data_IF_065196184674
#
_entry.id   IF_065196184674
#
_cell.length_a   1.000
_cell.length_b   1.000
_cell.length_c   1.000
_cell.angle_alpha   90.00
_cell.angle_beta   90.00
_cell.angle_gamma   90.00
#
_symmetry.space_group_name_H-M   'P 1'
#
loop_
_entity.id
_entity.type
_entity.pdbx_description
1 polymer ?
#
# COMPACT_ATOMS: atom_id res chain seq x y z
N UNK A 1 29.24 -16.25 -1.28
CA UNK A 1 27.84 -16.29 -1.75
C UNK A 1 27.14 -16.00 -0.47
N UNK A 2 26.65 -14.56 -0.34
CA UNK A 2 25.44 -15.04 0.90
C UNK A 2 24.84 -15.23 0.59
N UNK A 3 23.42 -15.57 1.23
CA UNK A 3 22.52 -16.45 0.76
C UNK A 3 21.06 -15.61 1.30
N UNK A 4 20.40 -15.59 0.03
CA UNK A 4 19.24 -14.72 0.70
C UNK A 4 18.65 -15.40 2.25
N UNK A 5 17.47 -14.68 2.67
CA UNK A 5 16.86 -14.87 3.84
C UNK A 5 15.52 -14.93 3.62
N UNK A 6 14.67 -15.69 4.38
CA UNK A 6 13.21 -15.64 4.57
C UNK A 6 13.01 -14.81 5.88
N UNK A 7 12.16 -13.71 5.98
CA UNK A 7 11.67 -13.38 7.16
C UNK A 7 10.19 -13.68 7.46
N UNK A 8 9.34 -13.81 8.50
CA UNK A 8 7.86 -13.98 8.34
C UNK A 8 7.03 -14.07 10.10
N UNK A 9 6.01 -13.29 9.52
CA UNK A 9 5.56 -12.99 11.17
C UNK A 9 4.40 -13.55 11.02
N UNK A 10 3.40 -14.25 11.90
CA UNK A 10 2.14 -14.78 12.07
C UNK A 10 1.50 -13.42 12.70
N UNK A 11 0.01 -12.83 12.00
CA UNK A 11 -0.56 -11.98 12.72
C UNK A 11 -1.76 -12.74 12.98
N UNK A 12 -2.20 -12.11 14.14
CA UNK A 12 -3.01 -12.26 14.89
C UNK A 12 -3.69 -11.33 15.69
N UNK A 13 -5.36 -10.65 15.84
CA UNK A 13 -6.03 -9.49 16.63
C UNK A 13 -6.91 -9.57 16.62
N UNK A 14 -7.63 -8.88 17.53
CA UNK A 14 -9.11 -8.49 17.66
C UNK A 14 -9.14 -7.43 17.95
N UNK A 15 -10.34 -7.00 16.72
CA UNK A 15 -11.11 -5.53 17.17
C UNK A 15 -12.71 -5.88 17.28
N UNK A 16 -13.34 -4.89 18.05
CA UNK A 16 -14.81 -5.14 17.75
C UNK A 16 -15.47 -4.48 16.33
N UNK A 17 -14.90 -4.32 15.53
CA UNK A 17 -15.13 -3.87 13.85
C UNK A 17 -14.77 -5.13 13.18
N UNK A 18 -13.84 -5.72 13.34
CA UNK A 18 -13.56 -6.68 12.40
C UNK A 18 -13.60 -8.49 13.10
N UNK A 19 -13.91 -8.69 15.12
CA UNK A 19 -13.79 -9.57 15.12
C UNK A 19 -12.13 -10.25 15.28
N UNK A 20 -11.89 -12.02 15.32
CA UNK A 20 -10.75 -12.14 15.10
C UNK A 20 -10.13 -11.81 13.90
N UNK A 21 -8.84 -11.72 13.47
CA UNK A 21 -7.95 -11.79 12.65
C UNK A 21 -6.98 -12.45 12.56
N UNK A 22 -6.72 -13.53 11.52
CA UNK A 22 -5.67 -14.21 11.22
C UNK A 22 -4.62 -13.71 10.10
N UNK A 23 -3.40 -14.22 9.68
CA UNK A 23 -2.54 -13.93 8.54
C UNK A 23 -1.01 -14.23 8.58
N UNK A 24 -0.56 -13.62 7.81
CA UNK A 24 0.66 -13.75 7.81
C UNK A 24 1.38 -12.35 6.83
N UNK A 25 2.80 -11.89 7.45
CA UNK A 25 3.63 -11.17 6.60
C UNK A 25 4.62 -11.78 6.21
N UNK A 26 4.88 -12.04 5.42
CA UNK A 26 6.24 -12.97 4.50
C UNK A 26 6.97 -12.23 3.94
N UNK A 27 8.71 -12.01 3.97
CA UNK A 27 9.54 -11.49 3.20
C UNK A 27 10.55 -12.53 2.88
N UNK A 28 11.16 -12.19 1.56
CA UNK A 28 12.47 -12.78 0.89
C UNK A 28 13.28 -11.30 0.45
N UNK A 29 14.64 -11.86 1.41
CA UNK A 29 15.37 -10.85 1.20
C UNK A 29 16.67 -11.21 0.39
N UNK A 30 16.95 -11.20 -1.06
CA UNK A 30 17.98 -11.17 -1.82
C UNK A 30 18.85 -11.33 -1.41
N UNK A 31 20.38 -11.80 -1.57
CA UNK A 31 22.02 -11.64 -1.48
C UNK A 31 21.84 -10.29 -2.23
N UNK A 32 22.76 -9.52 -1.64
CA UNK A 32 23.79 -8.47 -2.16
C UNK A 32 24.32 -8.44 -3.28
N UNK A 33 23.97 -7.97 -4.60
CA UNK A 33 24.73 -7.89 -5.69
C UNK A 33 24.95 -6.57 -5.99
N UNK A 34 26.04 -6.27 -5.22
CA UNK A 34 26.85 -5.00 -5.66
C UNK A 34 26.27 -3.90 -5.34
N UNK A 35 24.86 -3.29 -4.90
CA UNK A 35 24.74 -2.33 -4.67
C UNK A 35 24.24 -1.90 -2.76
N UNK A 36 24.36 -0.87 -2.33
CA UNK A 36 23.91 -0.42 -1.17
C UNK A 36 22.76 -1.15 -0.46
N UNK A 37 21.87 -1.85 -1.36
CA UNK A 37 20.55 -1.88 -0.96
C UNK A 37 20.41 -3.05 -1.33
N UNK A 38 20.02 -4.52 0.06
CA UNK A 38 19.44 -5.43 -0.71
C UNK A 38 17.82 -5.50 -1.86
N UNK A 39 17.87 -6.13 -2.53
CA UNK A 39 16.36 -6.58 -3.17
C UNK A 39 15.74 -7.42 -2.64
N UNK A 40 14.28 -7.23 -2.66
CA UNK A 40 13.27 -7.85 -1.95
C UNK A 40 12.07 -8.00 -1.96
N UNK A 41 11.57 -8.91 -1.61
CA UNK A 41 9.60 -9.05 -1.89
C UNK A 41 9.24 -9.28 -0.32
N UNK A 42 8.37 -8.55 -0.20
CA UNK A 42 7.66 -8.47 0.52
C UNK A 42 6.28 -8.54 0.88
N UNK A 43 5.27 -9.65 1.27
CA UNK A 43 3.63 -9.45 1.57
C UNK A 43 3.11 -10.19 2.79
N UNK A 44 2.00 -9.37 2.84
CA UNK A 44 1.09 -9.38 3.94
C UNK A 44 -0.46 -9.70 3.64
N UNK A 45 -0.94 -10.34 4.11
CA UNK A 45 -2.06 -10.78 4.11
C UNK A 45 -2.97 -11.36 5.49
N UNK A 46 -4.12 -10.93 5.12
CA UNK A 46 -4.80 -11.33 6.12
C UNK A 46 -6.37 -11.44 6.09
N UNK A 47 -7.07 -12.06 6.73
CA UNK A 47 -8.74 -12.38 6.83
C UNK A 47 -8.98 -12.12 8.48
N UNK A 48 -10.43 -11.96 8.60
CA UNK A 48 -11.22 -11.40 9.65
C UNK A 48 -12.68 -12.34 9.38
N UNK A 49 -12.88 -12.87 11.13
CA UNK A 49 -14.09 -13.26 11.20
C UNK A 49 -15.46 -12.38 10.26
N UNK A 50 -15.42 -10.84 10.22
CA UNK A 50 -16.20 -10.13 9.46
C UNK A 50 -16.37 -10.23 8.11
N UNK A 51 -15.48 -10.96 7.74
CA UNK A 51 -15.24 -11.35 6.15
C UNK A 51 -14.64 -10.11 5.18
N UNK A 52 -13.65 -9.49 5.92
CA UNK A 52 -12.28 -8.29 5.59
C UNK A 52 -11.64 -9.09 5.30
N UNK A 53 -10.73 -8.40 4.05
CA UNK A 53 -9.49 -9.30 3.22
C UNK A 53 -8.34 -7.94 3.56
N UNK A 54 -7.62 -8.03 3.53
CA UNK A 54 -6.21 -7.31 3.21
C UNK A 54 -4.86 -8.57 2.60
N UNK A 55 -4.63 -7.89 1.36
CA UNK A 55 -3.26 -8.61 0.73
C UNK A 55 -2.44 -7.29 0.25
N UNK A 56 -1.35 -7.03 0.32
CA UNK A 56 -0.22 -6.67 0.00
C UNK A 56 0.73 -7.25 -0.52
N UNK A 57 1.50 -6.60 -1.54
CA UNK A 57 2.94 -7.23 -2.06
C UNK A 57 3.44 -6.04 -2.70
N UNK A 58 5.16 -5.98 -1.84
CA UNK A 58 6.05 -4.95 -2.19
C UNK A 58 7.70 -5.63 -3.07
N UNK A 59 7.69 -6.18 -4.58
CA UNK A 59 8.75 -6.31 -4.61
C UNK A 59 9.43 -4.96 -5.00
N UNK A 60 10.68 -4.81 -4.40
CA UNK A 60 11.87 -3.94 -4.66
C UNK A 60 13.08 -4.63 -5.37
N UNK A 61 13.45 -3.72 -6.19
CA UNK A 61 15.05 -4.16 -6.88
C UNK A 61 16.01 -3.09 -6.92
N UNK A 62 17.13 -3.49 -6.29
CA UNK A 62 18.48 -2.69 -6.93
C UNK A 62 19.52 -3.48 -7.88
N UNK A 63 19.36 -2.55 -8.76
CA UNK A 63 21.11 -3.23 -9.54
C UNK A 63 22.05 -2.52 -9.43
N UNK A 64 23.27 -3.28 -9.73
CA UNK A 64 24.65 -2.68 -10.16
C UNK A 64 24.72 -1.38 -10.73
N UNK A 65 24.11 -1.21 -11.58
CA UNK A 65 23.90 -0.03 -12.58
C UNK A 65 23.30 1.37 -12.06
N UNK A 66 23.32 1.16 -10.87
CA UNK A 66 22.06 2.31 -10.22
C UNK A 66 20.57 2.76 -10.28
N UNK A 67 20.08 1.41 -10.71
CA UNK A 67 18.72 1.36 -11.48
C UNK A 67 18.03 0.98 -10.39
N UNK A 68 17.22 1.89 -9.29
CA UNK A 68 15.99 0.96 -8.48
C UNK A 68 14.43 1.15 -9.04
N UNK A 69 13.71 -0.53 -9.07
CA UNK A 69 12.54 -0.40 -9.55
C UNK A 69 11.57 -1.04 -7.77
N UNK A 70 10.72 -0.56 -7.90
CA UNK A 70 9.38 -0.60 -7.09
C UNK A 70 8.15 -1.37 -7.38
N UNK A 71 7.28 -1.98 -7.30
CA UNK A 71 5.97 -2.53 -7.27
C UNK A 71 5.59 -2.71 -6.30
N UNK A 72 4.38 -2.01 -5.60
CA UNK A 72 3.19 -2.12 -4.60
C UNK A 72 2.14 -2.41 -5.12
N UNK A 73 1.61 -3.67 -4.78
CA UNK A 73 0.68 -4.39 -4.97
C UNK A 73 -0.35 -3.85 -3.76
N UNK A 74 -1.61 -3.74 -3.69
CA UNK A 74 -2.80 -3.85 -2.63
C UNK A 74 -4.25 -4.33 -2.98
N UNK A 75 -4.71 -5.02 -2.12
CA UNK A 75 -5.90 -5.63 -2.05
C UNK A 75 -6.51 -5.88 -1.17
N UNK A 76 -7.52 -5.00 -0.65
CA UNK A 76 -8.46 -4.62 0.39
C UNK A 76 -9.98 -4.58 0.67
N UNK A 77 -10.52 -5.46 0.99
CA UNK A 77 -12.26 -5.37 1.08
C UNK A 77 -12.69 -5.01 2.41
N UNK A 78 -12.74 -4.19 3.03
CA UNK A 78 -12.87 -3.12 4.32
C UNK A 78 -13.99 -2.78 4.92
N UNK A 79 -15.01 -3.43 5.75
CA UNK A 79 -16.70 -1.99 5.83
C UNK A 79 -15.59 -1.04 6.42
N UNK A 80 -16.58 0.16 6.10
CA UNK A 80 -15.82 1.65 6.60
C UNK A 80 -17.47 2.31 6.55
N UNK A 81 -17.08 3.44 7.23
CA UNK A 81 -18.05 4.41 7.86
C UNK A 81 -18.16 5.84 6.73
N UNK A 82 -19.27 5.91 6.75
CA UNK A 82 -19.50 7.04 6.20
C UNK A 82 -20.57 8.08 6.62
N UNK A 83 -19.78 9.31 6.54
CA UNK A 83 -20.84 10.69 7.28
C UNK A 83 -20.74 11.95 6.99
N UNK A 84 -21.00 11.68 5.36
CA UNK A 84 -21.54 12.65 4.51
C UNK A 84 -20.51 13.35 3.95
N UNK A 85 -20.22 14.84 3.21
CA UNK A 85 -19.59 15.48 2.75
C UNK A 85 -19.85 17.04 3.64
N UNK A 86 -18.32 17.04 4.31
CA UNK A 86 -18.47 18.77 4.34
C UNK A 86 -18.20 18.93 5.91
N UNK A 87 -17.97 19.81 6.56
CA UNK A 87 -17.43 19.97 8.03
C UNK A 87 -18.94 19.98 9.07
N UNK A 88 -20.22 20.06 8.42
CA UNK A 88 -21.42 20.24 9.14
C UNK A 88 -22.30 18.55 9.23
N UNK A 89 -21.33 17.59 9.11
CA UNK A 89 -22.07 16.16 9.50
C UNK A 89 -22.19 15.68 10.89
N UNK A 90 -22.83 15.22 11.26
CA UNK A 90 -23.36 14.67 12.70
C UNK A 90 -22.91 13.18 12.84
N UNK A 91 -22.87 12.47 13.98
CA UNK A 91 -22.52 11.41 14.30
C UNK A 91 -23.47 10.25 13.47
N UNK A 92 -25.08 11.01 13.50
CA UNK A 92 -26.55 10.35 12.64
C UNK A 92 -26.48 10.27 11.73
N UNK A 93 -25.22 10.92 10.82
CA UNK A 93 -25.32 10.50 9.21
C UNK A 93 -24.40 9.35 8.99
N UNK A 94 -24.06 8.62 9.80
CA UNK A 94 -23.39 7.68 9.75
C UNK A 94 -23.85 6.76 9.01
N UNK A 95 -23.26 6.02 7.68
CA UNK A 95 -23.62 4.99 7.14
C UNK A 95 -22.33 4.14 6.73
N UNK A 96 -22.93 2.88 6.95
CA UNK A 96 -21.82 1.83 6.37
C UNK A 96 -21.44 1.31 5.32
N UNK A 97 -20.57 1.11 4.88
CA UNK A 97 -20.34 0.65 3.36
C UNK A 97 -19.21 -0.32 3.86
N UNK A 98 -19.29 -1.14 2.29
CA UNK A 98 -18.17 -1.71 2.22
C UNK A 98 -17.39 -1.54 0.95
N UNK A 99 -16.16 -0.98 0.80
CA UNK A 99 -15.46 -1.13 -0.43
C UNK A 99 -14.79 -1.95 -0.69
N UNK A 100 -14.40 -2.38 -2.10
CA UNK A 100 -13.24 -3.35 -2.65
C UNK A 100 -12.66 -2.35 -2.79
N UNK A 101 -11.06 -2.54 -2.69
CA UNK A 101 -10.04 -1.75 -3.64
C UNK A 101 -9.12 -2.32 -4.05
N UNK A 102 -8.47 -2.12 -5.12
CA UNK A 102 -7.35 -2.81 -6.07
C UNK A 102 -6.73 -1.83 -6.01
N UNK A 103 -5.32 -1.49 -5.47
CA UNK A 103 -4.36 -0.73 -6.09
C UNK A 103 -3.14 -0.89 -6.59
N UNK A 104 -1.97 -0.34 -7.51
CA UNK A 104 -0.83 -0.67 -7.46
C UNK A 104 0.05 0.90 -7.43
N UNK A 105 1.04 0.56 -7.47
CA UNK A 105 2.23 1.66 -8.00
C UNK A 105 3.55 1.22 -8.22
N UNK A 106 3.79 1.52 -9.57
CA UNK A 106 5.16 1.13 -10.10
C UNK A 106 6.25 2.30 -10.15
N UNK A 107 7.28 2.24 -10.00
CA UNK A 107 8.25 2.81 -9.75
C UNK A 107 9.18 2.55 -10.18
N UNK A 108 10.50 3.43 -11.08
CA UNK A 108 11.60 3.11 -11.60
C UNK A 108 12.19 4.83 -11.40
N UNK A 109 13.53 4.29 -11.08
CA UNK A 109 14.30 5.45 -10.96
C UNK A 109 15.42 4.99 -10.97
N UNK A 110 16.59 5.65 -11.00
CA UNK A 110 18.16 5.87 -11.64
C UNK A 110 18.76 6.65 -10.65
N UNK A 111 20.30 6.11 -10.58
CA UNK A 111 20.95 7.13 -9.82
C UNK A 111 21.77 8.00 -10.67
N UNK A 112 21.81 9.39 -10.49
CA UNK A 112 21.86 10.08 -11.43
C UNK A 112 23.95 10.69 -10.91
N UNK A 113 23.86 10.71 -10.08
CA UNK A 113 24.72 10.89 -8.53
C UNK A 113 24.63 10.20 -8.12
N UNK A 114 25.87 10.60 -7.05
CA UNK A 114 26.01 9.58 -5.42
C UNK A 114 24.93 10.57 -4.54
N UNK A 115 23.91 9.82 -4.29
CA UNK A 115 23.07 9.94 -3.83
C UNK A 115 21.62 11.29 -4.59
N UNK A 116 21.74 11.64 -5.37
CA UNK A 116 21.17 11.75 -6.42
C UNK A 116 20.21 10.98 -7.16
N UNK A 117 18.46 10.76 -6.84
CA UNK A 117 18.14 9.42 -8.06
C UNK A 117 16.54 9.99 -8.48
N UNK A 118 16.72 10.27 -9.90
CA UNK A 118 15.64 10.77 -10.63
C UNK A 118 14.90 9.40 -11.23
N UNK A 119 13.68 9.54 -11.81
CA UNK A 119 12.92 8.71 -12.07
C UNK A 119 11.19 8.86 -11.99
N UNK A 120 10.26 8.14 -12.94
CA UNK A 120 9.23 7.90 -12.84
C UNK A 120 8.49 7.37 -12.05
N UNK A 121 6.83 7.51 -11.98
CA UNK A 121 5.90 5.89 -11.19
C UNK A 121 5.09 6.23 -12.00
N UNK A 122 4.09 5.02 -12.28
CA UNK A 122 2.87 5.50 -12.39
C UNK A 122 1.86 4.53 -11.32
N UNK A 123 0.59 5.33 -10.83
CA UNK A 123 -0.55 4.44 -9.96
C UNK A 123 -1.43 3.91 -10.30
N UNK A 124 -2.09 3.38 -10.39
CA UNK A 124 -3.50 2.86 -10.36
C UNK A 124 -4.22 2.50 -8.98
N UNK A 125 -5.42 3.12 -8.77
CA UNK A 125 -6.41 2.67 -7.89
C UNK A 125 -7.81 2.53 -8.11
N UNK A 126 -8.43 1.49 -8.43
CA UNK A 126 -9.85 0.93 -8.52
C UNK A 126 -10.49 0.85 -7.34
N UNK A 127 -11.24 1.56 -7.52
CA UNK A 127 -12.47 0.86 -6.11
C UNK A 127 -13.85 0.92 -6.63
N UNK A 128 -14.72 -0.34 -5.68
CA UNK A 128 -15.44 -0.68 -5.96
C UNK A 128 -17.34 -1.12 -5.03
N UNK A 129 -18.29 0.02 -4.74
CA UNK A 129 -18.47 0.17 -3.29
C UNK A 129 -19.42 -1.12 -3.35
N UNK A 130 -19.29 -2.24 -3.09
CA UNK A 130 -20.16 -3.51 -3.06
C UNK A 130 -21.52 -3.56 -1.98
N UNK A 131 -21.26 -2.95 -0.96
CA UNK A 131 -22.75 -2.59 -0.09
C UNK A 131 -22.70 -1.54 0.16
N UNK A 132 -24.06 -0.82 0.11
CA UNK A 132 -24.17 0.24 0.97
C UNK A 132 -25.58 0.19 2.21
N UNK A 133 -25.34 1.05 2.90
CA UNK A 133 -26.74 1.04 3.59
C UNK A 133 -27.74 1.57 2.83
N UNK A 134 -29.01 0.51 3.44
CA UNK A 134 -30.08 0.85 2.65
C UNK A 134 -30.90 2.09 3.06
N UNK A 135 -31.39 3.14 2.63
CA UNK A 135 -31.72 4.68 2.14
C UNK A 135 -30.55 5.63 2.76
N UNK A 136 -29.74 5.04 2.91
CA UNK A 136 -28.29 6.47 2.61
C UNK A 136 -27.93 7.08 1.98
N UNK A 137 -27.27 8.40 2.19
CA UNK A 137 -27.22 9.27 1.04
C UNK A 137 -26.09 8.45 0.16
N UNK A 138 -25.20 7.26 -0.02
CA UNK A 138 -24.53 6.65 -0.33
C UNK A 138 -25.27 5.70 -1.98
N UNK A 139 -26.45 5.58 -1.38
CA UNK A 139 -27.46 5.18 -2.23
C UNK A 139 -27.85 6.41 -3.63
N UNK A 140 -28.23 7.61 -3.22
CA UNK A 140 -27.91 8.19 -4.31
C UNK A 140 -27.18 8.40 -5.16
N UNK A 141 -27.34 7.64 -6.52
CA UNK A 141 -26.58 7.90 -7.73
C UNK A 141 -25.81 9.54 -7.48
N UNK A 142 -26.65 10.70 -7.68
CA UNK A 142 -26.31 12.20 -7.79
C UNK A 142 -25.23 11.96 -6.72
N UNK A 143 -24.73 11.20 -5.89
CA UNK A 143 -22.96 11.47 -5.35
C UNK A 143 -22.24 11.12 -5.57
N UNK A 144 -21.40 11.58 -6.24
CA UNK A 144 -19.81 11.43 -6.92
C UNK A 144 -19.08 10.24 -5.92
N UNK A 145 -18.49 9.51 -6.62
CA UNK A 145 -18.07 8.35 -5.75
C UNK A 145 -18.83 7.64 -5.27
N UNK A 146 -19.92 7.51 -4.90
CA UNK A 146 -21.01 6.58 -4.48
C UNK A 146 -21.01 4.86 -5.35
N UNK A 147 -20.26 4.74 -6.10
CA UNK A 147 -20.52 3.78 -7.04
C UNK A 147 -18.51 3.13 -6.83
N UNK A 148 -17.63 4.07 -6.43
CA UNK A 148 -16.33 3.69 -6.72
C UNK A 148 -15.90 4.65 -7.39
N UNK A 149 -15.04 4.27 -8.03
CA UNK A 149 -14.04 5.01 -9.17
C UNK A 149 -12.55 4.50 -9.78
N UNK A 150 -12.45 5.20 -10.79
CA UNK A 150 -10.76 4.61 -11.19
C UNK A 150 -10.12 5.40 -11.12
N UNK A 151 -8.69 5.39 -10.54
CA UNK A 151 -7.83 6.61 -10.64
C UNK A 151 -6.35 5.92 -10.90
N UNK A 152 -5.74 7.04 -12.21
CA UNK A 152 -4.55 6.33 -12.23
C UNK A 152 -3.82 7.88 -12.79
N UNK A 153 -2.41 8.01 -12.53
CA UNK A 153 -1.77 8.97 -12.48
C UNK A 153 0.03 8.22 -12.92
N UNK A 154 0.59 9.39 -13.99
CA UNK A 154 2.12 9.18 -13.65
C UNK A 154 2.36 10.40 -13.35
N UNK A 155 3.79 10.25 -12.29
CA UNK A 155 4.38 10.76 -11.61
C UNK A 155 6.30 11.36 -12.23
N UNK A 156 6.94 12.35 -12.28
CA UNK A 156 8.18 12.34 -12.02
C UNK A 156 8.50 12.35 -10.60
N UNK A 157 9.38 11.72 -10.45
CA UNK A 157 10.33 11.47 -9.22
C UNK A 157 11.46 12.10 -8.85
N UNK A 158 12.27 12.74 -7.98
CA UNK A 158 13.43 13.41 -7.49
C UNK A 158 13.90 12.73 -5.96
N UNK A 159 14.24 12.22 -6.06
CA UNK A 159 15.39 12.14 -4.60
C UNK A 159 16.48 12.64 -4.26
N UNK A 160 16.95 12.64 -3.15
CA UNK A 160 18.91 12.59 -2.66
C UNK A 160 18.67 12.13 -1.08
N UNK A 161 19.52 11.05 -1.03
CA UNK A 161 19.72 10.55 0.30
C UNK A 161 21.27 10.25 0.12
N UNK A 162 21.95 10.84 1.07
CA UNK A 162 23.28 10.29 1.53
C UNK A 162 23.64 9.86 2.19
N UNK A 163 22.26 9.45 3.44
CA UNK A 163 22.86 8.73 4.39
C UNK A 163 23.53 7.33 4.80
N UNK A 164 24.36 6.95 5.29
CA UNK A 164 25.13 6.22 5.90
C UNK A 164 24.20 4.62 5.71
N UNK A 165 22.98 4.86 6.59
CA UNK A 165 22.44 3.88 6.42
C UNK A 165 21.20 4.43 6.28
N UNK A 166 19.97 3.26 6.10
CA UNK A 166 18.75 3.84 5.72
C UNK A 166 17.60 3.58 6.72
N UNK A 167 18.27 2.78 7.74
CA UNK A 167 17.53 2.70 9.04
C UNK A 167 17.75 2.94 10.38
N UNK A 168 19.51 3.35 10.15
CA UNK A 168 19.92 3.79 11.86
C UNK A 168 21.59 4.37 11.09
N UNK A 169 20.66 5.89 10.45
CA UNK A 169 21.27 7.59 10.07
C UNK A 169 22.53 8.33 11.52
N UNK A 170 23.66 7.58 11.14
CA UNK A 170 24.54 8.48 11.74
C UNK A 170 25.20 9.72 11.04
N UNK A 171 25.16 9.31 9.71
CA UNK A 171 25.73 10.24 8.68
C UNK A 171 24.78 10.48 7.66
N UNK A 172 24.89 11.76 6.77
CA UNK A 172 23.87 11.98 5.82
C UNK A 172 22.29 12.77 6.52
N UNK A 173 21.91 13.10 4.87
CA UNK A 173 20.29 13.43 4.73
C UNK A 173 19.55 12.34 3.98
#
# INVERSE_FOLDING_TARGET
LEKGHWVGFPVAFYTPETGFGGGAALGYIYPRLGDRHPSSIMGIGFYTEKNQTVFGMIPELYLENGFHGLIEMGYQKFPDNYWGIGPDTEDEDEEKYTPEVAEGRLLGEVEVRPGLRIGGQYRYRREIILKKEEGGALQDRGLPGSTGGITSGIGILGSYDTRDNRFSSSEGW
#
